data_IF_014509013753
#
_entry.id   IF_014509013753
#
_cell.length_a   1.000
_cell.length_b   1.000
_cell.length_c   1.000
_cell.angle_alpha   90.00
_cell.angle_beta   90.00
_cell.angle_gamma   90.00
#
_symmetry.space_group_name_H-M   'P 1'
#
loop_
_entity.id
_entity.type
_entity.pdbx_description
1 polymer ?
#
# COMPACT_ATOMS: atom_id res chain seq x y z
N UNK A 1 -16.81 -8.26 19.22
CA UNK A 1 -16.62 -6.64 19.38
C UNK A 1 -15.06 -6.74 20.00
N UNK A 2 -14.52 -5.77 19.09
CA UNK A 2 -13.20 -4.96 19.44
C UNK A 2 -13.17 -3.69 20.83
N UNK A 3 -12.75 -4.08 21.31
CA UNK A 3 -12.97 -3.28 22.74
C UNK A 3 -12.61 -1.57 22.40
N UNK A 4 -13.09 -0.73 23.05
CA UNK A 4 -13.24 0.85 22.30
C UNK A 4 -11.45 1.34 23.01
N UNK A 5 -11.06 0.68 23.67
CA UNK A 5 -9.42 0.59 24.06
C UNK A 5 -7.93 0.21 22.15
N UNK A 6 -8.85 -0.85 21.83
CA UNK A 6 -8.55 -1.29 20.49
C UNK A 6 -8.71 -0.01 19.50
N UNK A 7 -9.68 0.24 19.39
CA UNK A 7 -9.95 1.57 18.36
C UNK A 7 -8.96 2.75 18.58
N UNK A 8 -8.94 3.31 20.01
CA UNK A 8 -8.14 4.79 20.03
C UNK A 8 -6.58 4.33 20.34
N UNK A 9 -5.93 2.94 20.25
CA UNK A 9 -4.59 2.84 19.68
C UNK A 9 -4.42 2.54 18.46
N UNK A 10 -5.41 2.16 17.19
CA UNK A 10 -5.05 2.25 15.72
C UNK A 10 -5.22 3.46 15.35
N UNK A 11 -6.24 4.45 15.53
CA UNK A 11 -6.34 5.66 15.82
C UNK A 11 -5.44 6.74 15.94
N UNK A 12 -4.77 6.24 16.91
CA UNK A 12 -3.20 6.98 17.54
C UNK A 12 -2.27 6.84 16.47
N UNK A 13 -1.92 5.44 15.78
CA UNK A 13 -1.14 5.24 14.95
C UNK A 13 -1.38 5.81 13.83
N UNK A 14 -2.24 5.79 13.19
CA UNK A 14 -2.80 6.23 12.04
C UNK A 14 -2.95 8.29 11.96
N UNK A 15 -2.76 8.72 13.90
CA UNK A 15 -3.08 10.08 13.43
C UNK A 15 -4.42 10.84 13.25
N UNK A 16 -5.36 9.54 13.21
CA UNK A 16 -7.31 10.32 12.90
C UNK A 16 -7.89 9.84 13.65
N UNK A 17 -8.75 10.29 14.41
CA UNK A 17 -10.22 10.01 15.36
C UNK A 17 -11.40 9.45 14.33
N UNK A 18 -11.94 9.04 14.30
CA UNK A 18 -13.30 8.69 13.37
C UNK A 18 -14.09 9.25 14.43
N UNK A 19 -14.86 10.27 13.12
CA UNK A 19 -16.35 10.61 14.05
C UNK A 19 -17.52 9.25 13.67
N UNK A 20 -17.30 8.61 13.46
CA UNK A 20 -18.49 7.10 13.12
C UNK A 20 -17.79 5.84 13.23
N UNK A 21 -17.71 5.42 14.67
CA UNK A 21 -16.68 4.09 14.83
C UNK A 21 -17.77 2.74 13.94
N UNK A 22 -18.88 2.90 13.54
CA UNK A 22 -18.81 2.04 12.57
C UNK A 22 -18.22 1.55 11.20
N UNK A 23 -18.06 3.13 11.03
CA UNK A 23 -16.93 3.04 9.40
C UNK A 23 -15.37 2.09 9.94
N UNK A 24 -14.91 2.70 11.25
CA UNK A 24 -13.48 2.04 11.88
C UNK A 24 -13.92 0.56 11.48
N UNK A 25 -14.70 0.17 12.31
CA UNK A 25 -15.28 -1.21 12.42
C UNK A 25 -15.52 -2.09 11.28
N UNK A 26 -16.50 -1.53 10.39
CA UNK A 26 -16.14 -2.27 8.93
C UNK A 26 -15.10 -2.05 7.85
N UNK A 27 -14.35 -0.97 8.21
CA UNK A 27 -13.07 -0.89 7.53
C UNK A 27 -12.00 -2.38 7.86
N UNK A 28 -12.29 -2.86 9.27
CA UNK A 28 -11.32 -3.50 9.35
C UNK A 28 -12.02 -5.16 9.78
N UNK A 29 -13.07 -5.18 9.22
CA UNK A 29 -13.92 -6.30 9.16
C UNK A 29 -13.74 -7.16 8.00
N UNK A 30 -13.04 -8.11 7.70
CA UNK A 30 -13.00 -9.24 6.39
C UNK A 30 -14.13 -9.50 5.99
N UNK A 31 -14.24 -10.24 4.39
CA UNK A 31 -15.36 -10.65 4.21
C UNK A 31 -15.36 -12.02 5.12
N UNK A 32 -14.83 -12.78 5.45
CA UNK A 32 -14.49 -14.13 6.04
C UNK A 32 -15.36 -13.94 7.23
N UNK A 33 -15.80 -13.07 8.26
CA UNK A 33 -16.18 -12.72 9.14
C UNK A 33 -17.86 -11.93 8.51
N UNK A 34 -18.07 -11.25 8.34
CA UNK A 34 -19.33 -10.55 7.93
C UNK A 34 -19.51 -10.37 6.23
N UNK A 35 -20.90 -10.49 5.94
CA UNK A 35 -21.41 -9.52 4.59
C UNK A 35 -21.19 -7.77 4.32
N UNK A 36 -21.47 -7.81 5.80
CA UNK A 36 -20.92 -5.90 5.68
C UNK A 36 -19.41 -5.97 6.43
N UNK A 37 -18.37 -6.07 4.82
CA UNK A 37 -17.46 -6.03 5.13
C UNK A 37 -16.47 -4.52 4.44
N UNK A 38 -15.53 -5.00 4.42
CA UNK A 38 -14.47 -3.52 3.72
C UNK A 38 -14.29 -3.90 2.38
N UNK A 39 -14.67 -4.56 1.86
CA UNK A 39 -14.32 -4.52 0.03
C UNK A 39 -14.82 -3.65 -0.14
N UNK A 40 -16.15 -2.60 0.23
CA UNK A 40 -16.30 -1.80 -0.80
C UNK A 40 -15.23 -0.31 0.01
N UNK A 41 -15.36 -0.69 1.08
CA UNK A 41 -14.33 0.46 1.63
C UNK A 41 -13.09 0.58 0.71
N UNK A 42 -11.72 -1.06 0.63
CA UNK A 42 -11.10 -1.09 -0.30
C UNK A 42 -11.34 -0.24 -1.34
N UNK A 43 -12.15 -0.27 -2.42
CA UNK A 43 -11.87 0.08 -3.85
C UNK A 43 -12.01 1.35 -3.71
N UNK A 44 -12.72 1.81 -2.52
CA UNK A 44 -12.75 3.15 -2.60
C UNK A 44 -11.33 4.27 -2.37
N UNK A 45 -10.61 3.42 -1.15
CA UNK A 45 -9.37 3.57 -0.69
C UNK A 45 -8.35 3.86 -1.45
N UNK A 46 -8.22 2.50 -2.61
CA UNK A 46 -7.36 2.84 -3.49
C UNK A 46 -7.00 3.53 -4.35
N UNK A 47 -8.72 3.95 -4.88
CA UNK A 47 -8.82 5.56 -5.97
C UNK A 47 -8.27 6.64 -5.21
N UNK A 48 -8.38 7.01 -3.76
CA UNK A 48 -8.40 7.82 -3.28
C UNK A 48 -6.17 7.48 -2.94
N UNK A 49 -6.50 6.49 -2.28
CA UNK A 49 -4.32 6.73 -2.40
C UNK A 49 -3.82 7.05 -3.82
N UNK A 50 -4.21 6.32 -4.91
CA UNK A 50 -3.60 6.52 -6.12
C UNK A 50 -3.87 7.85 -6.38
N UNK A 51 -5.10 8.26 -6.27
CA UNK A 51 -5.40 9.99 -6.58
C UNK A 51 -4.01 10.93 -5.71
N UNK A 52 -3.84 10.85 -4.30
CA UNK A 52 -3.12 11.45 -3.31
C UNK A 52 -1.68 11.20 -3.31
N UNK A 53 -0.87 9.78 -3.85
CA UNK A 53 0.56 9.65 -3.99
C UNK A 53 0.54 10.19 -5.52
N UNK A 54 0.09 10.13 -6.67
CA UNK A 54 -0.02 10.66 -7.85
C UNK A 54 0.24 12.29 -7.93
N UNK A 55 -0.61 13.11 -7.19
CA UNK A 55 0.01 14.51 -6.39
C UNK A 55 0.93 14.79 -5.94
N UNK A 56 1.64 13.73 -4.81
CA UNK A 56 2.42 13.97 -4.35
C UNK A 56 3.70 13.90 -5.32
N UNK A 57 3.69 12.63 -5.77
CA UNK A 57 5.03 12.39 -6.85
C UNK A 57 4.79 13.42 -7.83
N UNK A 58 3.91 14.36 -8.98
CA UNK A 58 3.53 14.82 -9.37
C UNK A 58 4.49 15.85 -8.94
N UNK A 59 4.31 16.77 -8.10
CA UNK A 59 4.81 17.64 -6.83
C UNK A 59 5.97 17.76 -6.78
N UNK A 60 6.64 16.26 -6.09
CA UNK A 60 7.96 15.93 -5.50
C UNK A 60 8.94 16.01 -6.88
N UNK A 61 8.94 15.25 -7.84
CA UNK A 61 9.43 14.86 -9.04
C UNK A 61 9.30 15.63 -10.11
N UNK A 62 8.98 16.59 -10.51
CA UNK A 62 8.93 17.68 -11.50
C UNK A 62 9.36 17.43 -12.68
N UNK A 63 10.84 17.19 -12.25
CA UNK A 63 11.61 16.64 -13.75
C UNK A 63 11.69 15.01 -14.28
N UNK A 64 10.79 14.37 -13.91
CA UNK A 64 10.31 12.85 -14.59
C UNK A 64 8.95 12.99 -14.89
N UNK A 65 9.59 12.10 -16.01
CA UNK A 65 8.77 11.96 -16.79
C UNK A 65 7.68 10.72 -16.46
N UNK A 66 5.97 10.81 -17.20
CA UNK A 66 5.07 10.20 -16.78
C UNK A 66 5.39 9.34 -16.15
N UNK A 67 5.80 7.91 -17.61
CA UNK A 67 5.89 6.65 -17.30
C UNK A 67 6.67 6.59 -16.05
N UNK A 68 7.61 7.28 -15.94
CA UNK A 68 8.58 6.89 -14.87
C UNK A 68 7.78 7.65 -13.15
N UNK A 69 6.81 8.21 -13.12
CA UNK A 69 6.11 8.70 -12.26
C UNK A 69 4.98 7.30 -11.63
N UNK A 70 4.31 6.86 -13.08
CA UNK A 70 3.35 5.93 -12.80
C UNK A 70 4.22 4.33 -12.55
N UNK A 71 5.17 3.97 -12.85
CA UNK A 71 5.87 3.16 -12.00
C UNK A 71 6.72 3.44 -10.41
N UNK A 72 6.57 4.66 -10.29
CA UNK A 72 7.35 4.89 -8.92
C UNK A 72 5.80 4.34 -7.91
N UNK A 73 5.02 4.85 -8.32
CA UNK A 73 3.36 4.75 -7.50
C UNK A 73 2.91 3.35 -7.57
N UNK A 74 3.29 2.64 -9.16
CA UNK A 74 3.20 1.51 -8.67
C UNK A 74 3.96 0.70 -7.92
N UNK A 75 5.43 0.87 -7.24
CA UNK A 75 6.14 0.47 -6.49
C UNK A 75 5.71 0.83 -4.89
N UNK A 76 4.91 1.86 -4.92
CA UNK A 76 4.28 2.58 -3.49
C UNK A 76 3.09 1.31 -3.28
N UNK A 77 2.07 1.20 -3.58
CA UNK A 77 1.01 1.28 -4.13
C UNK A 77 0.65 -0.85 -4.08
N UNK A 78 1.80 -1.09 -4.36
CA UNK A 78 1.98 -2.74 -4.58
C UNK A 78 1.65 -3.51 -3.47
N UNK A 79 1.43 -4.62 -3.56
CA UNK A 79 0.64 -5.38 -1.99
C UNK A 79 1.97 -5.73 -1.14
N UNK A 80 3.14 -5.98 -0.96
CA UNK A 80 4.51 -5.69 -0.28
C UNK A 80 4.66 -4.60 0.35
N UNK A 81 3.98 -3.20 -0.32
CA UNK A 81 4.54 -2.27 0.41
C UNK A 81 3.34 -1.76 0.69
N UNK A 82 2.10 -1.86 0.29
CA UNK A 82 1.03 -1.59 1.85
C UNK A 82 1.12 -2.77 2.73
N UNK A 83 1.24 -3.72 3.11
CA UNK A 83 1.54 -4.62 3.97
C UNK A 83 2.40 -4.40 4.45
N UNK A 84 3.25 -3.48 4.35
CA UNK A 84 4.45 -3.67 5.24
C UNK A 84 4.29 -2.55 6.24
N UNK A 85 3.12 -1.01 5.43
CA UNK A 85 2.90 0.03 5.52
C UNK A 85 1.62 -0.95 7.03
N UNK A 86 0.89 -1.41 6.80
CA UNK A 86 -0.07 -1.98 7.47
C UNK A 86 0.44 -2.61 8.76
N UNK A 87 1.49 -3.42 8.83
CA UNK A 87 2.73 -3.63 9.93
C UNK A 87 3.16 -2.91 10.61
N UNK A 88 3.72 -1.31 10.12
CA UNK A 88 4.08 -0.18 10.94
C UNK A 88 3.25 0.48 11.79
N UNK A 89 1.74 0.16 11.29
CA UNK A 89 0.82 0.63 12.46
C UNK A 89 0.25 -0.66 12.91
N UNK A 90 0.75 -1.79 13.24
CA UNK A 90 0.13 -2.65 14.13
C UNK A 90 -1.49 -3.30 13.71
N UNK A 91 -1.74 -2.60 11.90
CA UNK A 91 -3.27 -2.91 11.41
C UNK A 91 -3.49 -4.19 11.53
N UNK A 92 -2.84 -5.43 11.77
CA UNK A 92 -3.16 -6.73 11.76
C UNK A 92 -3.80 -7.16 12.86
N UNK A 93 -3.22 -6.44 14.21
CA UNK A 93 -4.32 -7.04 15.71
C UNK A 93 -5.27 -6.17 15.57
N UNK A 94 -5.67 -5.28 14.71
CA UNK A 94 -7.26 -4.56 14.79
C UNK A 94 -8.62 -5.80 13.81
N UNK A 95 -7.62 -6.46 13.45
CA UNK A 95 -8.56 -7.13 11.60
C UNK A 95 -9.81 -8.27 12.56
N UNK A 96 -10.81 -8.31 11.84
CA UNK A 96 -11.59 -8.91 12.51
C UNK A 96 -11.92 -9.92 11.15
N UNK A 97 -11.66 -11.31 11.47
CA UNK A 97 -11.14 -12.21 10.75
C UNK A 97 -12.62 -13.29 10.96
N UNK A 98 -13.01 -14.03 10.35
CA UNK A 98 -13.86 -15.04 10.58
C UNK A 98 -12.89 -16.18 11.08
N UNK A 99 -13.27 -17.32 11.79
CA UNK A 99 -12.66 -18.67 12.30
C UNK A 99 -11.59 -19.30 11.42
N UNK A 100 -11.85 -19.48 10.18
CA UNK A 100 -10.82 -20.36 9.09
C UNK A 100 -9.83 -19.23 8.88
N UNK A 101 -9.73 -17.57 8.87
CA UNK A 101 -8.53 -16.90 9.08
C UNK A 101 -8.16 -16.41 9.40
N UNK A 102 -8.46 -16.58 10.92
CA UNK A 102 -7.95 -15.92 12.43
C UNK A 102 -6.34 -16.44 12.63
N UNK A 103 -6.22 -18.04 12.17
CA UNK A 103 -4.67 -18.08 12.47
C UNK A 103 -3.72 -17.94 11.80
N UNK A 104 -4.12 -17.81 10.89
CA UNK A 104 -3.21 -17.27 9.54
C UNK A 104 -3.32 -15.96 8.24
N UNK A 105 -4.39 -15.36 8.89
CA UNK A 105 -5.01 -14.60 7.77
C UNK A 105 -4.19 -13.41 7.83
N UNK A 106 -3.94 -13.16 9.39
CA UNK A 106 -3.57 -11.55 9.98
C UNK A 106 -2.75 -11.19 9.70
N UNK A 107 -1.40 -12.35 8.77
CA UNK A 107 -0.24 -12.00 8.45
C UNK A 107 -0.16 -12.31 6.88
N UNK A 108 -1.20 -12.36 6.30
CA UNK A 108 -0.95 -12.09 4.51
C UNK A 108 -1.15 -11.02 4.10
N UNK A 109 -0.53 -10.88 2.95
CA UNK A 109 0.02 -9.62 2.46
C UNK A 109 -1.24 -9.25 1.88
N UNK A 110 -1.81 -9.44 1.13
CA UNK A 110 -3.74 -9.66 0.41
C UNK A 110 -4.01 -8.90 1.73
N UNK A 111 -4.39 -9.49 2.69
CA UNK A 111 -5.74 -8.75 3.76
C UNK A 111 -4.63 -7.80 3.90
N UNK A 112 -3.55 -7.94 4.46
CA UNK A 112 -3.01 -6.43 5.20
C UNK A 112 -3.22 -4.87 4.31
N UNK A 113 -2.78 -5.31 3.26
CA UNK A 113 -2.90 -4.29 1.49
C UNK A 113 -4.34 -4.12 1.35
N UNK A 114 -4.99 -4.85 0.92
CA UNK A 114 -6.86 -4.24 1.13
C UNK A 114 -7.04 -3.69 2.95
N UNK A 115 -6.65 -4.11 3.65
CA UNK A 115 -7.37 -3.90 5.11
C UNK A 115 -6.94 -2.27 5.09
N UNK A 116 -5.59 -1.97 4.90
CA UNK A 116 -5.12 -0.39 4.52
C UNK A 116 -5.94 0.17 3.60
N UNK A 117 -6.00 -0.01 2.19
CA UNK A 117 -6.74 0.30 1.51
C UNK A 117 -8.10 1.09 2.32
N UNK A 118 -8.75 -0.07 2.51
CA UNK A 118 -10.40 -0.23 3.40
C UNK A 118 -10.16 0.77 4.76
N UNK A 119 -9.06 1.06 5.17
CA UNK A 119 -8.47 2.13 6.36
C UNK A 119 -8.89 3.30 5.89
N UNK A 120 -7.68 3.69 4.49
CA UNK A 120 -8.43 5.05 4.14
C UNK A 120 -9.32 5.05 3.14
N UNK A 121 -9.97 4.53 2.51
CA UNK A 121 -11.37 4.52 2.37
C UNK A 121 -12.27 4.78 3.28
N UNK A 122 -11.90 4.35 4.78
CA UNK A 122 -12.93 4.48 5.70
C UNK A 122 -12.74 6.30 6.23
N UNK A 123 -11.52 6.69 6.69
CA UNK A 123 -10.87 7.90 6.64
C UNK A 123 -11.65 8.76 5.84
N UNK A 124 -11.22 8.95 4.39
CA UNK A 124 -11.90 9.57 3.45
C UNK A 124 -13.90 9.69 4.06
N UNK A 125 -14.78 8.56 3.77
CA UNK A 125 -15.64 8.28 4.33
C UNK A 125 -16.00 9.80 5.48
N UNK A 126 -15.36 9.16 6.53
CA UNK A 126 -15.66 9.87 7.92
C UNK A 126 -15.31 11.19 7.83
N UNK A 127 -13.96 11.68 7.34
CA UNK A 127 -13.64 13.10 7.84
C UNK A 127 -13.21 13.78 5.84
N UNK A 128 -13.41 13.52 4.87
CA UNK A 128 -13.42 13.72 3.80
C UNK A 128 -12.31 13.25 3.19
N UNK A 129 -11.83 13.94 2.16
CA UNK A 129 -10.57 13.81 1.34
C UNK A 129 -9.13 14.75 2.01
N UNK A 130 -9.55 15.92 2.47
CA UNK A 130 -8.49 16.70 3.34
C UNK A 130 -7.75 15.56 4.59
N UNK A 131 -8.33 14.83 5.10
CA UNK A 131 -7.96 13.88 6.33
C UNK A 131 -7.29 12.64 5.42
N UNK A 132 -8.36 12.45 4.72
CA UNK A 132 -7.68 10.94 3.82
C UNK A 132 -6.04 11.81 3.53
N UNK A 133 -5.90 12.57 3.13
CA UNK A 133 -4.81 12.99 2.53
C UNK A 133 -3.52 13.23 3.06
N UNK A 134 -4.17 13.63 4.33
CA UNK A 134 -3.14 13.74 5.77
C UNK A 134 -2.46 12.19 6.32
N UNK A 135 -3.71 11.62 6.46
CA UNK A 135 -3.02 10.25 6.73
C UNK A 135 -2.34 9.26 5.84
N UNK A 136 -2.53 9.48 4.65
CA UNK A 136 -1.45 9.38 3.06
C UNK A 136 -0.35 9.37 3.38
N UNK A 137 -0.70 10.77 3.89
CA UNK A 137 1.11 11.49 3.33
C UNK A 137 1.93 11.13 5.06
N UNK A 138 1.33 11.09 6.14
CA UNK A 138 2.05 10.32 7.19
C UNK A 138 2.41 9.06 7.01
N UNK A 139 1.65 8.40 6.35
CA UNK A 139 2.04 6.94 6.40
C UNK A 139 3.34 6.63 5.15
N UNK A 140 3.47 7.29 4.39
CA UNK A 140 4.02 7.10 3.07
C UNK A 140 4.83 7.73 3.15
N UNK A 141 5.31 8.94 4.07
CA UNK A 141 6.39 10.16 4.18
C UNK A 141 7.57 9.19 3.91
N UNK A 142 7.76 8.46 5.01
CA UNK A 142 9.37 7.27 4.85
C UNK A 142 9.36 6.81 3.79
N UNK A 143 8.76 6.42 3.19
CA UNK A 143 8.66 5.59 1.59
C UNK A 143 9.28 6.14 0.64
N UNK A 144 8.47 7.44 0.65
CA UNK A 144 8.38 8.27 -0.10
C UNK A 144 9.45 8.89 -0.73
N UNK A 145 10.70 9.20 0.90
CA UNK A 145 11.63 10.11 1.14
C UNK A 145 12.65 8.97 0.89
N UNK A 146 12.34 7.15 0.85
CA UNK A 146 13.86 6.60 0.45
C UNK A 146 14.02 6.27 -1.13
N UNK A 147 12.42 6.75 -1.95
CA UNK A 147 12.60 6.17 -3.35
C UNK A 147 13.83 7.27 -4.17
N UNK A 148 14.77 6.35 -4.43
CA UNK A 148 15.51 6.16 -5.89
C UNK A 148 15.09 6.26 -6.95
N UNK A 149 14.48 7.91 -7.83
CA UNK A 149 14.45 7.04 -8.96
C UNK A 149 15.51 6.80 -9.78
N UNK A 150 16.41 6.99 -9.74
CA UNK A 150 17.36 6.17 -10.74
C UNK A 150 17.56 4.65 -10.44
N UNK A 151 17.28 4.04 -9.07
CA UNK A 151 17.21 2.51 -8.54
C UNK A 151 15.80 1.91 -8.52
N UNK A 152 14.66 2.64 -9.54
CA UNK A 152 13.53 1.81 -9.58
C UNK A 152 13.81 1.49 -11.63
N UNK A 153 14.62 2.62 -12.16
CA UNK A 153 14.64 2.16 -13.07
C UNK A 153 15.74 1.80 -14.03
N UNK A 154 16.63 0.99 -12.93
CA UNK A 154 17.69 -0.07 -13.90
C UNK A 154 17.02 -0.94 -14.09
N UNK A 155 16.99 -1.25 -15.73
CA UNK A 155 17.03 -2.26 -16.69
C UNK A 155 16.98 -3.28 -16.01
N UNK A 156 16.62 -4.25 -15.86
CA UNK A 156 17.02 -5.78 -15.01
C UNK A 156 18.76 -6.23 -15.69
N UNK A 157 18.43 -5.79 -17.38
CA UNK A 157 19.65 -6.54 -17.58
C UNK A 157 21.07 -6.06 -17.21
N UNK A 158 20.93 -4.22 -17.35
CA UNK A 158 21.50 -3.47 -16.97
C UNK A 158 21.73 -3.37 -15.29
N UNK A 159 21.01 -3.84 -14.75
CA UNK A 159 21.53 -3.70 -13.03
C UNK A 159 22.10 -5.74 -13.05
N UNK A 160 21.79 -6.57 -13.70
CA UNK A 160 22.62 -7.90 -13.82
C UNK A 160 23.63 -7.89 -14.40
N UNK A 161 23.79 -6.98 -15.54
CA UNK A 161 25.48 -6.92 -15.96
C UNK A 161 26.33 -6.23 -14.69
N UNK A 162 25.64 -4.94 -13.90
CA UNK A 162 26.64 -4.62 -13.11
C UNK A 162 26.95 -5.17 -11.81
N UNK A 163 25.91 -5.76 -11.63
CA UNK A 163 26.49 -7.16 -10.73
C UNK A 163 27.36 -7.84 -11.17
N UNK A 164 27.18 -8.57 -12.01
CA UNK A 164 28.21 -9.36 -12.79
C UNK A 164 29.64 -9.03 -12.91
N UNK A 165 29.76 -7.47 -13.55
CA UNK A 165 30.83 -7.00 -13.58
C UNK A 165 31.97 -6.87 -12.39
N UNK A 166 31.14 -6.56 -11.15
CA UNK A 166 31.64 -5.78 -9.87
C UNK A 166 31.89 -7.48 -9.15
N UNK A 167 31.28 -8.32 -9.87
CA UNK A 167 32.09 -10.15 -9.25
C UNK A 167 33.31 -10.67 -9.79
N UNK A 168 33.75 -9.70 -11.37
CA UNK A 168 34.23 -10.39 -12.05
C UNK A 168 33.80 -11.38 -12.81
N UNK A 169 32.54 -11.79 -12.95
CA UNK A 169 32.14 -12.63 -13.66
C UNK A 169 31.25 -12.23 -15.44
N UNK A 170 30.77 -13.49 -15.92
CA UNK A 170 30.93 -12.99 -17.56
C UNK A 170 29.27 -12.65 -17.60
N UNK A 171 29.85 -11.83 -18.55
CA UNK A 171 28.48 -10.78 -19.10
C UNK A 171 27.61 -11.92 -19.53
N UNK A 172 26.25 -11.71 -19.12
CA UNK A 172 24.89 -12.67 -19.75
C UNK A 172 25.04 -12.62 -21.20
N UNK A 173 24.60 -13.28 -21.85
CA UNK A 173 24.67 -13.33 -23.47
C UNK A 173 23.09 -13.73 -23.62
N UNK A 174 22.17 -12.47 -24.30
CA UNK A 174 20.80 -12.77 -24.76
C UNK A 174 20.33 -13.30 -26.14
N UNK A 175 19.58 -14.56 -26.15
CA UNK A 175 19.24 -15.05 -27.74
C UNK A 175 17.74 -15.13 -27.16
N UNK A 176 17.51 -14.45 -28.51
CA UNK A 176 15.91 -14.49 -28.74
C UNK A 176 15.53 -15.42 -29.28
N UNK A 177 14.83 -16.02 -28.30
CA UNK A 177 13.76 -17.77 -28.50
C UNK A 177 12.74 -17.65 -29.36
N UNK A 178 11.92 -16.38 -28.81
CA UNK A 178 10.18 -16.83 -29.93
C UNK A 178 9.89 -14.99 -29.41
N UNK A 179 9.30 -14.69 -30.79
CA UNK A 179 8.83 -13.41 -30.34
C UNK A 179 7.37 -13.47 -30.41
N UNK A 180 6.80 -13.68 -29.38
CA UNK A 180 4.35 -13.36 -29.84
C UNK A 180 4.65 -12.08 -29.49
N UNK A 181 3.50 -11.68 -30.53
CA UNK A 181 2.86 -10.14 -30.00
C UNK A 181 1.89 -10.45 -31.94
N UNK A 182 0.88 -9.85 -31.70
CA UNK A 182 0.30 -9.41 -32.68
C UNK A 182 0.45 -8.20 -33.74
#
# INVERSE_FOLDING_TARGET
MISKNKHKQLESNIQYIFNDSDILTRALTHRSHSAKNYERLEFLGDAVLDMVLSERLYKEFSQIEEGRLSRMRAHLVNQRALAQIAREIELDDFLILGKGESTSGKNRDSILSDSLEALIGGVYIDGGFESAQTVIKSLFEKMIRQINPEDLFKDSKSALQEVLQKNNMKLPEYKLIKTEGD
#
